data_IF_976497989059
#
_entry.id   IF_976497989059
#
_cell.length_a   1.000
_cell.length_b   1.000
_cell.length_c   1.000
_cell.angle_alpha   90.00
_cell.angle_beta   90.00
_cell.angle_gamma   90.00
#
_symmetry.space_group_name_H-M   'P 1'
#
loop_
_entity.id
_entity.type
_entity.pdbx_description
1 polymer ?
#
# COMPACT_ATOMS: atom_id res chain seq x y z
N UNK A 1 -2.35 -2.88 5.47
CA UNK A 1 -1.17 -3.73 6.68
C UNK A 1 -0.23 -4.97 5.94
N UNK A 2 -0.51 -5.38 4.79
CA UNK A 2 -0.01 -6.34 3.92
C UNK A 2 1.62 -5.93 3.85
N UNK A 3 2.61 -7.02 3.66
CA UNK A 3 3.95 -7.07 3.16
C UNK A 3 4.59 -5.32 2.86
N UNK A 4 4.07 -5.63 1.71
CA UNK A 4 3.68 -4.08 1.00
C UNK A 4 3.64 -2.57 1.73
N UNK A 5 2.32 -2.87 1.70
CA UNK A 5 1.31 -1.88 2.53
C UNK A 5 2.20 -1.32 3.62
N UNK A 6 3.02 -2.09 4.50
CA UNK A 6 3.94 -2.11 5.32
C UNK A 6 4.75 -0.77 5.34
N UNK A 7 5.54 -1.20 4.60
CA UNK A 7 6.47 -0.45 3.85
C UNK A 7 6.11 1.14 3.57
N UNK A 8 5.04 1.09 2.50
CA UNK A 8 4.43 2.33 1.84
C UNK A 8 4.20 3.26 2.79
N UNK A 9 3.42 2.89 4.12
CA UNK A 9 3.13 3.48 5.24
C UNK A 9 4.38 4.11 6.05
N UNK A 10 5.81 3.41 5.96
CA UNK A 10 7.06 4.03 6.62
C UNK A 10 7.50 4.95 6.28
N UNK A 11 8.02 4.42 4.70
CA UNK A 11 8.36 5.39 3.22
C UNK A 11 7.75 6.85 3.48
N UNK A 12 6.15 6.93 3.52
CA UNK A 12 5.76 7.48 3.15
C UNK A 12 5.67 8.55 4.48
N UNK A 13 5.87 8.60 5.53
CA UNK A 13 6.00 9.31 6.70
C UNK A 13 7.74 9.61 6.89
N UNK A 14 8.20 8.63 6.61
CA UNK A 14 9.61 9.06 6.16
C UNK A 14 9.99 10.32 4.85
N UNK A 15 8.61 10.70 4.22
CA UNK A 15 8.93 11.55 3.32
C UNK A 15 8.30 13.04 3.46
N UNK A 16 7.92 13.06 5.33
CA UNK A 16 6.59 13.83 5.69
C UNK A 16 5.51 13.95 5.54
N UNK A 17 4.23 12.90 4.45
CA UNK A 17 3.42 12.87 4.46
C UNK A 17 2.38 12.37 5.29
N UNK A 18 1.33 12.77 5.57
CA UNK A 18 0.30 12.39 6.33
C UNK A 18 -0.60 11.33 5.65
N UNK A 19 0.19 10.17 6.41
CA UNK A 19 -0.67 8.85 5.67
C UNK A 19 -2.12 8.39 6.10
N UNK A 20 -3.11 7.83 5.51
CA UNK A 20 -3.99 7.35 5.76
C UNK A 20 -4.11 5.51 5.20
N UNK A 21 -3.65 4.96 6.03
CA UNK A 21 -3.82 3.47 6.05
C UNK A 21 -5.33 2.65 6.09
N UNK A 22 -5.53 1.65 4.85
CA UNK A 22 -7.01 1.07 4.65
C UNK A 22 -6.74 -0.53 5.26
N UNK A 23 -7.27 -0.96 6.03
CA UNK A 23 -6.92 -2.44 6.66
C UNK A 23 -8.59 -2.87 6.58
N UNK A 24 -8.49 -4.30 7.19
CA UNK A 24 -9.42 -4.95 7.00
C UNK A 24 -10.11 -5.60 8.63
N UNK A 25 -9.52 -4.89 9.68
CA UNK A 25 -9.79 -4.98 10.98
C UNK A 25 -8.95 -4.44 11.61
N UNK A 26 -8.87 -4.74 13.11
CA UNK A 26 -8.45 -4.10 14.10
C UNK A 26 -6.94 -4.66 14.32
N UNK A 27 -6.16 -5.80 14.43
CA UNK A 27 -5.37 -6.47 14.32
C UNK A 27 -4.26 -5.76 13.28
N UNK A 28 -4.94 -5.89 11.81
CA UNK A 28 -4.07 -4.82 10.84
C UNK A 28 -3.95 -3.30 11.14
N UNK A 29 -5.02 -2.80 11.88
CA UNK A 29 -5.42 -1.60 12.38
C UNK A 29 -4.27 -1.23 13.49
N UNK A 30 -4.02 -2.32 14.53
CA UNK A 30 -2.47 -1.58 15.26
C UNK A 30 -1.44 -1.63 14.36
N UNK A 31 -1.36 -2.81 13.45
CA UNK A 31 -0.18 -2.96 12.88
C UNK A 31 0.36 -1.24 11.74
N UNK A 32 -0.81 -0.88 11.52
CA UNK A 32 -0.56 -0.01 10.51
C UNK A 32 -0.27 1.28 11.02
N UNK A 33 -1.25 1.59 12.74
CA UNK A 33 -0.69 2.77 13.42
C UNK A 33 0.68 2.32 14.19
N UNK A 34 1.09 1.30 14.20
CA UNK A 34 2.66 1.14 14.37
C UNK A 34 3.34 1.22 13.20
N UNK A 35 3.21 0.94 12.37
CA UNK A 35 3.56 1.65 10.71
C UNK A 35 4.13 3.39 10.76
N UNK A 36 3.38 3.31 11.42
CA UNK A 36 3.71 4.86 11.64
C UNK A 36 2.12 5.70 10.98
N UNK A 37 1.01 5.08 10.43
CA UNK A 37 -0.05 5.75 9.69
C UNK A 37 -0.67 7.14 10.93
N UNK A 38 -1.01 7.95 10.46
CA UNK A 38 -1.59 8.96 10.81
C UNK A 38 -3.33 8.67 11.54
N UNK A 39 -3.95 7.59 10.55
CA UNK A 39 -5.10 7.60 10.20
C UNK A 39 -5.38 5.98 9.94
N UNK A 40 -6.67 5.41 10.06
CA UNK A 40 -6.65 4.17 9.87
C UNK A 40 -8.25 4.17 9.44
N UNK A 41 -8.47 3.47 8.56
CA UNK A 41 -9.81 2.93 7.86
C UNK A 41 -9.95 1.96 7.71
N UNK A 42 -11.02 1.18 8.54
CA UNK A 42 -11.22 -0.10 7.88
C UNK A 42 -12.20 -0.65 7.31
N UNK A 43 -11.75 -0.42 5.61
CA UNK A 43 -12.97 -0.38 4.44
C UNK A 43 -13.94 -1.75 4.63
N UNK A 44 -13.99 -2.38 5.50
CA UNK A 44 -15.07 -3.35 5.92
C UNK A 44 -16.35 -2.78 6.39
N UNK A 45 -16.24 -1.86 6.93
CA UNK A 45 -17.48 -0.97 8.21
C UNK A 45 -17.54 0.42 8.28
N UNK A 46 -16.45 1.14 6.48
CA UNK A 46 -16.48 2.51 6.89
C UNK A 46 -15.94 2.94 5.32
N UNK A 47 -17.19 3.73 4.50
CA UNK A 47 -16.37 4.54 3.60
C UNK A 47 -15.53 4.90 3.45
N UNK A 48 -14.12 4.47 2.68
CA UNK A 48 -13.02 4.58 2.50
C UNK A 48 -12.83 6.46 1.55
N UNK A 49 -13.77 6.80 0.65
CA UNK A 49 -14.17 8.15 0.37
C UNK A 49 -14.38 9.56 0.88
N UNK A 50 -15.19 8.25 1.78
CA UNK A 50 -16.25 9.66 2.58
C UNK A 50 -14.68 9.87 3.95
N UNK A 51 -14.56 9.09 4.44
CA UNK A 51 -13.65 9.53 5.51
C UNK A 51 -11.97 9.58 5.25
N UNK A 52 -11.54 9.87 3.72
CA UNK A 52 -10.24 10.29 3.50
C UNK A 52 -10.74 12.22 3.44
N UNK A 53 -12.44 12.18 2.72
CA UNK A 53 -12.16 14.06 2.44
C UNK A 53 -12.79 14.51 4.07
N UNK A 54 -13.09 13.55 4.92
CA UNK A 54 -13.51 13.93 6.53
C UNK A 54 -11.40 14.43 7.42
N UNK A 55 -10.95 13.48 6.81
CA UNK A 55 -10.22 13.73 7.32
C UNK A 55 -8.52 14.34 6.64
N UNK A 56 -9.38 15.28 5.31
CA UNK A 56 -8.68 16.15 4.72
C UNK A 56 -9.89 17.64 4.27
N UNK A 57 -10.42 17.89 5.39
CA UNK A 57 -11.06 19.19 4.82
C UNK A 57 -11.81 19.27 3.58
N UNK A 58 -12.55 18.11 3.37
CA UNK A 58 -13.09 17.77 2.20
C UNK A 58 -12.11 18.04 0.97
N UNK A 59 -10.99 18.33 0.82
CA UNK A 59 -10.34 18.22 -0.36
C UNK A 59 -10.05 16.45 -0.92
N UNK A 60 -9.75 15.44 -0.04
CA UNK A 60 -9.20 14.44 -0.86
C UNK A 60 -7.73 14.64 -0.56
N UNK A 61 -7.04 13.04 -0.73
CA UNK A 61 -6.07 12.87 -0.39
C UNK A 61 -5.01 13.22 -1.66
N UNK A 62 -3.76 13.89 -1.71
CA UNK A 62 -3.00 14.14 -2.76
C UNK A 62 -2.87 12.77 -3.64
N UNK A 63 -2.51 11.52 -2.92
CA UNK A 63 -2.02 10.39 -3.36
C UNK A 63 -2.68 9.16 -3.31
N UNK A 64 -3.10 8.25 -4.31
CA UNK A 64 -3.53 6.77 -3.53
C UNK A 64 -2.50 5.95 -4.25
N UNK A 65 -2.41 5.13 -3.14
CA UNK A 65 -0.97 3.81 -3.34
C UNK A 65 -1.48 2.36 -3.38
N UNK A 66 -2.14 2.05 -4.56
CA UNK A 66 -3.00 0.95 -4.31
C UNK A 66 -2.13 -0.05 -4.79
N UNK A 67 -2.94 -1.12 -4.36
CA UNK A 67 -2.49 -2.67 -4.24
C UNK A 67 -3.29 -3.21 -5.51
N UNK A 68 -4.90 -3.29 -5.39
CA UNK A 68 -5.88 -3.82 -6.29
C UNK A 68 -6.76 -2.99 -7.06
N UNK A 69 -6.11 -2.46 -7.78
CA UNK A 69 -7.09 -1.27 -8.29
C UNK A 69 -8.54 -2.02 -8.92
N UNK A 70 -8.63 -3.33 -9.07
CA UNK A 70 -9.44 -3.87 -9.32
C UNK A 70 -10.70 -3.59 -8.43
N UNK A 71 -10.65 -4.42 -7.31
CA UNK A 71 -11.20 -4.15 -6.01
C UNK A 71 -11.67 -2.62 -5.74
N UNK A 72 -10.82 -1.71 -5.77
CA UNK A 72 -10.72 -0.74 -5.55
C UNK A 72 -10.60 0.58 -6.16
N UNK A 73 -10.93 0.41 -7.08
CA UNK A 73 -10.91 1.89 -7.89
C UNK A 73 -12.07 2.40 -7.25
N UNK A 74 -13.02 2.48 -7.52
CA UNK A 74 -14.18 3.56 -7.21
C UNK A 74 -14.12 4.09 -5.77
N UNK A 75 -13.55 3.38 -4.78
CA UNK A 75 -13.06 4.14 -3.68
C UNK A 75 -11.66 5.05 -4.02
N UNK A 76 -10.98 4.37 -4.63
CA UNK A 76 -9.46 5.02 -4.95
C UNK A 76 -9.61 6.49 -5.92
N UNK A 77 -10.87 6.84 -6.93
CA UNK A 77 -11.09 7.85 -7.29
C UNK A 77 -12.17 8.94 -6.02
N UNK A 78 -12.98 8.16 -5.15
CA UNK A 78 -13.37 9.04 -4.40
C UNK A 78 -12.50 10.01 -3.34
N UNK A 79 -11.80 8.99 -3.30
CA UNK A 79 -10.54 9.22 -2.19
C UNK A 79 -9.53 10.47 -2.77
N UNK A 80 -9.23 10.10 -3.92
CA UNK A 80 -8.13 10.73 -4.35
C UNK A 80 -8.93 12.48 -4.83
N UNK A 81 -7.79 13.70 -4.48
CA UNK A 81 -8.09 15.07 -5.03
C UNK A 81 -8.42 15.33 -6.17
N UNK A 82 -8.81 16.46 -6.62
CA UNK A 82 -8.41 16.77 -7.80
C UNK A 82 -6.70 17.29 -8.18
N UNK A 83 -6.28 16.76 -9.22
CA UNK A 83 -5.07 16.89 -10.35
C UNK A 83 -4.33 15.73 -8.89
N UNK A 84 -5.14 14.72 -8.54
CA UNK A 84 -4.13 14.05 -7.52
C UNK A 84 -3.61 12.63 -8.34
N UNK A 85 -2.40 11.80 -7.74
CA UNK A 85 -2.23 10.46 -8.50
C UNK A 85 -2.84 9.29 -7.69
N UNK A 86 -3.30 8.37 -8.82
CA UNK A 86 -3.67 6.88 -8.45
C UNK A 86 -1.82 6.12 -8.85
N UNK A 87 -1.60 5.58 -7.83
CA UNK A 87 -0.29 4.96 -8.15
C UNK A 87 -0.46 3.39 -7.59
N UNK A 88 -0.85 2.57 -8.94
CA UNK A 88 -1.33 1.20 -8.78
C UNK A 88 -0.12 0.39 -9.08
N UNK A 89 0.17 -0.60 -8.29
CA UNK A 89 1.39 -1.57 -8.76
C UNK A 89 0.78 -3.03 -8.27
N UNK A 90 -0.81 -3.19 -8.35
CA UNK A 90 -0.87 -4.74 -8.55
C UNK A 90 -2.46 -4.36 -8.70
N UNK A 91 -2.98 -5.31 -9.28
CA UNK A 91 -4.47 -5.63 -9.65
C UNK A 91 -4.95 -7.20 -9.46
N UNK A 92 -5.83 -7.31 -9.58
CA UNK A 92 -7.01 -8.94 -8.81
C UNK A 92 -7.02 -9.19 -10.34
N UNK A 93 -7.24 -8.18 -11.47
CA UNK A 93 -7.53 -8.51 -12.88
C UNK A 93 -6.41 -7.79 -13.84
N UNK A 94 -6.79 -8.72 -14.66
CA UNK A 94 -5.60 -7.95 -16.06
C UNK A 94 -6.60 -7.26 -16.82
N UNK A 95 -7.46 -6.59 -16.88
CA UNK A 95 -8.76 -5.25 -17.31
C UNK A 95 -8.98 -4.43 -16.35
N UNK A 96 -9.15 -3.08 -16.35
CA UNK A 96 -9.90 -2.72 -15.39
C UNK A 96 -10.81 -1.82 -16.14
N UNK A 97 -11.97 -1.15 -15.90
CA UNK A 97 -12.66 -0.72 -16.40
C UNK A 97 -12.18 1.29 -15.74
N UNK A 98 -11.55 1.86 -16.62
CA UNK A 98 -11.70 3.43 -16.31
C UNK A 98 -12.66 4.61 -16.40
N UNK A 99 -13.32 4.56 -15.26
CA UNK A 99 -14.53 5.72 -15.11
C UNK A 99 -14.02 6.83 -15.61
N UNK A 100 -14.85 7.09 -17.06
CA UNK A 100 -13.76 8.21 -17.50
C UNK A 100 -14.42 9.48 -17.18
N UNK A 101 -15.64 9.54 -16.77
CA UNK A 101 -16.43 11.05 -16.61
C UNK A 101 -15.47 11.07 -15.06
N UNK A 102 -15.99 10.95 -14.21
CA UNK A 102 -15.01 11.16 -12.59
C UNK A 102 -13.49 11.40 -12.53
N UNK A 103 -12.94 10.41 -13.73
CA UNK A 103 -11.42 10.72 -14.02
C UNK A 103 -10.83 11.90 -14.34
N UNK A 104 -12.09 12.69 -15.55
CA UNK A 104 -11.91 13.75 -16.05
C UNK A 104 -12.00 15.12 -15.26
N UNK A 105 -13.41 14.93 -14.57
CA UNK A 105 -13.22 15.82 -13.94
C UNK A 105 -12.88 16.30 -12.65
N UNK A 106 -11.84 15.43 -12.30
CA UNK A 106 -11.18 15.35 -11.64
C UNK A 106 -9.70 15.71 -11.59
N UNK A 107 -9.20 15.43 -13.30
CA UNK A 107 -7.95 15.72 -14.05
C UNK A 107 -6.65 14.46 -13.31
N UNK A 108 -7.51 13.40 -12.93
CA UNK A 108 -6.78 11.78 -12.35
C UNK A 108 -5.88 11.66 -13.15
N UNK A 109 -4.46 11.59 -12.54
CA UNK A 109 -3.26 11.03 -13.06
C UNK A 109 -2.94 9.64 -12.41
N UNK A 110 -3.12 8.23 -13.31
CA UNK A 110 -2.84 7.26 -13.13
C UNK A 110 -1.63 7.13 -13.56
N UNK A 111 -0.64 6.68 -12.88
CA UNK A 111 1.18 6.64 -12.54
C UNK A 111 1.13 5.29 -12.54
N UNK A 112 1.07 4.10 -13.52
CA UNK A 112 1.64 2.59 -13.32
C UNK A 112 2.98 2.19 -13.67
N UNK A 113 3.24 1.72 -12.70
CA UNK A 113 4.89 1.22 -12.98
C UNK A 113 4.98 -0.80 -12.85
N UNK A 114 5.64 -1.14 -12.62
CA UNK A 114 6.50 -2.18 -12.45
C UNK A 114 7.87 -2.22 -12.15
N UNK A 115 8.15 -2.73 -11.38
CA UNK A 115 9.42 -2.14 -10.60
C UNK A 115 10.95 -3.22 -11.56
N UNK A 116 10.23 -4.52 -12.48
CA UNK A 116 11.40 -4.79 -12.96
C UNK A 116 11.85 -3.55 -14.63
N UNK A 117 10.96 -2.92 -14.73
CA UNK A 117 11.01 -1.91 -16.13
C UNK A 117 11.49 -0.34 -14.88
N UNK A 118 12.12 -0.11 -14.01
CA UNK A 118 12.18 0.82 -13.54
C UNK A 118 14.08 1.70 -14.77
N UNK A 119 13.83 2.73 -14.27
CA UNK A 119 14.86 3.26 -14.98
C UNK A 119 16.16 2.82 -14.54
N UNK A 120 17.50 2.89 -14.78
CA UNK A 120 18.50 2.81 -13.80
C UNK A 120 18.73 3.70 -12.72
N UNK A 121 18.20 5.01 -13.34
CA UNK A 121 18.21 6.11 -12.39
C UNK A 121 17.20 5.94 -11.17
N UNK A 122 16.14 5.49 -11.42
CA UNK A 122 14.83 5.19 -10.64
C UNK A 122 15.38 4.13 -9.77
N UNK A 123 16.00 3.13 -10.01
CA UNK A 123 16.08 1.91 -9.41
C UNK A 123 17.55 2.53 -8.49
N UNK A 124 18.94 3.50 -9.01
CA UNK A 124 20.10 3.48 -7.96
C UNK A 124 18.90 4.22 -7.24
N UNK A 125 18.17 5.05 -7.40
CA UNK A 125 17.44 5.95 -6.19
C UNK A 125 16.56 5.47 -5.24
N UNK A 126 15.97 4.38 -5.65
CA UNK A 126 15.14 3.79 -4.93
C UNK A 126 16.06 2.20 -4.10
N UNK A 127 17.17 2.05 -4.46
CA UNK A 127 18.25 1.31 -3.63
C UNK A 127 18.77 2.57 -2.41
N UNK A 128 19.41 3.72 -2.90
CA UNK A 128 20.01 4.17 -1.92
C UNK A 128 18.76 4.80 -1.01
N UNK A 129 17.79 5.03 -1.05
CA UNK A 129 16.37 5.23 -0.23
C UNK A 129 16.73 4.15 0.68
N UNK A 130 16.35 2.76 0.50
CA UNK A 130 16.01 1.54 0.99
C UNK A 130 17.69 1.48 2.06
N UNK A 131 18.84 1.48 1.22
CA UNK A 131 19.73 1.40 2.00
C UNK A 131 20.12 2.62 2.99
N UNK A 132 19.89 3.50 2.94
CA UNK A 132 19.56 4.35 4.08
C UNK A 132 19.18 4.36 5.24
N UNK A 133 17.79 3.65 4.58
CA UNK A 133 16.21 3.86 5.81
C UNK A 133 17.17 2.53 7.30
N UNK A 134 17.43 1.25 6.34
CA UNK A 134 18.36 0.45 6.39
C UNK A 134 19.21 0.90 7.67
N UNK A 135 20.53 1.35 7.34
CA UNK A 135 21.35 1.66 8.08
C UNK A 135 20.69 2.63 9.34
N UNK A 136 19.94 3.22 8.89
CA UNK A 136 19.77 4.15 9.66
C UNK A 136 18.94 3.15 11.24
N UNK A 137 18.16 2.21 10.78
CA UNK A 137 17.65 1.17 11.45
C UNK A 137 15.98 1.77 11.47
N UNK A 138 15.62 2.51 10.95
CA UNK A 138 14.52 3.52 10.91
C UNK A 138 13.23 2.35 10.67
N UNK A 139 13.56 1.13 9.84
CA UNK A 139 12.20 0.13 9.73
C UNK A 139 12.03 -0.89 10.63
N UNK A 140 10.79 -0.69 10.67
CA UNK A 140 10.16 -1.72 11.22
C UNK A 140 9.83 -2.65 9.88
N UNK A 141 10.08 -3.87 10.89
CA UNK A 141 10.01 -5.37 9.90
C UNK A 141 8.95 -6.08 10.58
N UNK A 142 7.67 -6.30 9.81
CA UNK A 142 6.72 -7.16 10.36
C UNK A 142 7.08 -8.84 10.04
N UNK A 143 7.80 -9.47 10.33
CA UNK A 143 7.78 -10.93 10.37
C UNK A 143 6.47 -11.59 10.96
N UNK A 144 6.16 -12.38 10.23
CA UNK A 144 5.02 -13.36 10.04
C UNK A 144 5.64 -15.09 10.51
N UNK A 145 4.97 -15.66 10.13
CA UNK A 145 5.42 -17.32 10.52
C UNK A 145 6.34 -17.85 9.73
N UNK A 146 7.23 -18.46 10.25
CA UNK A 146 8.79 -18.77 9.75
C UNK A 146 8.32 -20.55 9.27
N UNK A 147 8.53 -21.12 8.81
CA UNK A 147 8.76 -22.58 7.62
C UNK A 147 10.39 -22.90 7.42
N UNK A 148 10.89 -24.05 7.44
CA UNK A 148 11.93 -25.02 6.78
C UNK A 148 11.33 -24.78 5.32
N UNK A 149 12.56 -25.36 4.24
CA UNK A 149 12.69 -25.30 3.22
C UNK A 149 12.09 -26.25 2.59
N UNK A 150 11.89 -27.72 3.76
CA UNK A 150 11.31 -28.72 3.25
C UNK A 150 9.53 -28.54 3.72
N UNK A 151 9.22 -27.42 4.34
CA UNK A 151 7.78 -27.46 4.10
C UNK A 151 7.38 -25.93 3.48
N UNK A 152 8.01 -25.35 3.00
CA UNK A 152 7.92 -24.71 1.51
C UNK A 152 6.36 -24.43 1.37
N UNK A 153 5.74 -25.95 0.63
CA UNK A 153 4.03 -26.02 0.80
C UNK A 153 3.10 -25.18 1.56
N UNK A 154 3.41 -25.87 3.22
CA UNK A 154 2.80 -24.56 4.13
C UNK A 154 2.88 -23.29 3.81
N UNK A 155 4.55 -22.72 3.78
CA UNK A 155 4.66 -21.71 3.90
C UNK A 155 3.49 -20.36 2.73
N UNK A 156 3.75 -21.62 1.70
CA UNK A 156 2.66 -20.74 0.33
C UNK A 156 1.19 -20.94 0.77
N UNK A 157 0.44 -22.21 1.42
CA UNK A 157 -0.89 -21.76 1.72
C UNK A 157 -1.07 -20.99 2.74
N UNK A 158 0.27 -20.95 3.84
CA UNK A 158 0.25 -19.83 4.98
C UNK A 158 -0.53 -18.20 3.93
N UNK A 159 0.52 -18.17 2.93
CA UNK A 159 0.55 -16.51 2.50
C UNK A 159 -0.94 -16.81 1.67
N UNK A 160 -1.32 -17.77 1.38
CA UNK A 160 -2.56 -17.70 0.46
C UNK A 160 -4.10 -17.04 1.53
N UNK A 161 -3.58 -18.15 2.52
CA UNK A 161 -4.84 -17.91 3.96
C UNK A 161 -4.76 -16.09 4.64
N UNK A 162 -3.87 -15.58 4.03
CA UNK A 162 -3.72 -14.07 4.36
C UNK A 162 -2.60 -13.84 5.70
N UNK A 163 -1.72 -14.84 5.64
CA UNK A 163 -1.08 -14.64 6.78
C UNK A 163 -1.12 -13.25 7.06
N UNK A 164 -0.53 -13.05 8.51
CA UNK A 164 -0.05 -11.30 8.90
C UNK A 164 1.60 -11.27 8.74
N UNK A 165 1.85 -10.21 8.08
CA UNK A 165 3.15 -10.22 8.29
C UNK A 165 4.33 -11.25 7.08
N UNK A 166 5.48 -10.88 6.70
CA UNK A 166 6.31 -11.89 6.19
C UNK A 166 6.48 -12.91 6.43
N UNK A 167 5.82 -13.95 5.46
CA UNK A 167 5.77 -15.48 5.42
C UNK A 167 7.54 -15.65 5.33
N UNK A 168 8.46 -16.48 6.32
CA UNK A 168 9.49 -16.59 6.11
C UNK A 168 10.08 -18.08 5.72
N UNK A 169 10.99 -18.30 4.93
CA UNK A 169 11.59 -19.37 4.69
C UNK A 169 12.53 -19.76 5.40
N UNK A 170 13.43 -20.56 5.83
CA UNK A 170 14.62 -20.50 6.31
C UNK A 170 15.21 -21.78 5.91
N UNK A 171 16.86 -22.02 5.71
CA UNK A 171 17.14 -22.76 4.85
C UNK A 171 18.45 -23.49 5.83
N UNK A 172 18.04 -24.03 6.80
CA UNK A 172 18.45 -24.77 7.44
C UNK A 172 18.00 -26.52 7.23
#
# INVERSE_FOLDING_TARGET
>A
AGAVGHYAVQFAKAAGARVIATVSGDAKAAIARAAGADHVVNYRSEDVAARAHELTDGSGVDRVIEVDLAANHDAAIGAVRADGDIVPYGSGALEIPVPFLPSVFKNIRYRFFIVYHLSSTDRARAVAGLTRALDAGSLQHHLGPSFALADIAAAHEAVEAGAVGNVLVTLQ
#
